data_IF_767864523042
#
_entry.id   IF_767864523042
#
_cell.length_a   1.000
_cell.length_b   1.000
_cell.length_c   1.000
_cell.angle_alpha   90.00
_cell.angle_beta   90.00
_cell.angle_gamma   90.00
#
_symmetry.space_group_name_H-M   'P 1'
#
loop_
_entity.id
_entity.type
_entity.pdbx_description
1 polymer ?
#
# COMPACT_ATOMS: atom_id res chain seq x y z
N UNK A 1 -43.27 5.48 -45.41
CA UNK A 1 -41.87 5.01 -44.97
C UNK A 1 -40.26 6.14 -44.78
N UNK A 2 -41.04 7.33 -45.58
CA UNK A 2 -40.14 8.25 -45.44
C UNK A 2 -40.08 8.46 -44.06
N UNK A 3 -41.42 8.88 -43.05
CA UNK A 3 -41.12 9.38 -41.85
C UNK A 3 -40.50 8.70 -40.75
N UNK A 4 -40.64 7.23 -40.89
CA UNK A 4 -39.94 6.33 -39.97
C UNK A 4 -38.48 6.11 -40.09
N UNK A 5 -37.93 6.23 -40.98
CA UNK A 5 -36.61 6.52 -41.43
C UNK A 5 -35.96 7.91 -40.91
N UNK A 6 -36.54 8.81 -40.77
CA UNK A 6 -36.18 10.51 -40.37
C UNK A 6 -36.16 10.10 -38.67
N UNK A 7 -37.38 9.17 -38.45
CA UNK A 7 -37.37 9.45 -36.94
C UNK A 7 -36.29 8.50 -36.51
N UNK A 8 -36.03 7.30 -37.09
CA UNK A 8 -34.60 6.18 -36.41
C UNK A 8 -33.76 7.35 -36.51
N UNK A 9 -32.84 8.26 -37.53
CA UNK A 9 -32.10 9.13 -37.57
C UNK A 9 -32.12 9.70 -36.64
N UNK A 10 -33.08 10.55 -35.97
CA UNK A 10 -33.04 11.93 -35.28
C UNK A 10 -33.29 10.92 -33.88
N UNK A 11 -33.59 9.53 -33.77
CA UNK A 11 -32.89 8.85 -32.55
C UNK A 11 -32.34 7.88 -32.18
N UNK A 12 -31.17 8.22 -33.45
CA UNK A 12 -29.60 7.70 -33.28
C UNK A 12 -28.60 8.61 -33.35
N UNK A 13 -29.13 10.06 -33.99
CA UNK A 13 -28.32 11.05 -33.32
C UNK A 13 -28.50 11.51 -31.93
N UNK A 14 -29.59 11.25 -31.81
CA UNK A 14 -29.48 11.46 -29.93
C UNK A 14 -29.22 10.71 -29.23
N UNK A 15 -29.07 9.55 -28.81
CA UNK A 15 -28.03 8.36 -28.95
C UNK A 15 -26.64 8.77 -29.18
N UNK A 16 -26.49 8.80 -30.03
CA UNK A 16 -24.45 9.27 -30.10
C UNK A 16 -24.36 10.56 -29.01
N UNK A 17 -24.85 11.79 -29.43
CA UNK A 17 -24.91 12.75 -28.69
C UNK A 17 -25.02 12.46 -27.15
N UNK A 18 -25.36 11.80 -26.44
CA UNK A 18 -25.79 11.07 -24.90
C UNK A 18 -24.67 10.01 -24.52
N UNK A 19 -24.45 9.38 -25.69
CA UNK A 19 -22.66 8.29 -25.75
C UNK A 19 -21.87 9.48 -25.79
N UNK A 20 -21.68 10.06 -26.23
CA UNK A 20 -20.39 11.29 -26.27
C UNK A 20 -20.37 12.36 -25.06
N UNK A 21 -21.65 12.43 -24.87
CA UNK A 21 -21.61 13.27 -23.06
C UNK A 21 -21.27 12.32 -22.15
N UNK A 22 -21.86 10.91 -21.89
CA UNK A 22 -21.16 9.97 -20.98
C UNK A 22 -19.94 9.75 -21.15
N UNK A 23 -19.22 8.98 -22.53
CA UNK A 23 -17.71 9.36 -22.26
C UNK A 23 -16.97 10.54 -21.95
N UNK A 24 -17.70 11.22 -22.16
CA UNK A 24 -16.99 12.96 -22.07
C UNK A 24 -16.67 13.45 -20.34
N UNK A 25 -18.18 12.59 -20.18
CA UNK A 25 -17.92 13.09 -18.60
C UNK A 25 -17.30 12.15 -17.76
N UNK A 26 -17.39 10.52 -17.91
CA UNK A 26 -16.64 9.80 -17.19
C UNK A 26 -15.42 10.04 -17.29
N UNK A 27 -14.75 10.36 -18.34
CA UNK A 27 -13.71 10.96 -18.48
C UNK A 27 -13.01 12.14 -17.22
N UNK A 28 -13.91 12.84 -17.44
CA UNK A 28 -13.71 13.85 -16.00
C UNK A 28 -14.06 13.87 -15.05
N UNK A 29 -14.80 12.80 -14.40
CA UNK A 29 -14.83 12.44 -13.41
C UNK A 29 -13.80 11.25 -12.87
N UNK A 30 -13.32 10.27 -13.46
CA UNK A 30 -12.05 10.20 -13.46
C UNK A 30 -10.70 10.60 -13.18
N UNK A 31 -10.66 11.68 -14.31
CA UNK A 31 -9.20 12.68 -13.64
C UNK A 31 -9.50 13.43 -12.77
N UNK A 32 -10.88 13.75 -12.32
CA UNK A 32 -11.31 14.10 -10.32
C UNK A 32 -10.63 13.43 -9.04
N UNK A 33 -10.96 11.94 -9.69
CA UNK A 33 -10.88 10.79 -8.79
C UNK A 33 -9.08 10.76 -8.57
N UNK A 34 -8.20 10.72 -9.79
CA UNK A 34 -7.51 10.36 -10.01
C UNK A 34 -6.23 11.36 -8.96
N UNK A 35 -6.70 12.80 -9.44
CA UNK A 35 -6.17 13.49 -8.67
C UNK A 35 -6.55 13.74 -7.71
N UNK A 36 -7.18 12.99 -6.81
CA UNK A 36 -7.42 12.90 -5.39
C UNK A 36 -6.90 12.13 -5.29
N UNK A 37 -6.52 10.61 -5.50
CA UNK A 37 -5.73 9.40 -4.89
C UNK A 37 -4.03 9.85 -5.27
N UNK A 38 -4.25 10.54 -6.27
CA UNK A 38 -2.33 11.16 -6.22
C UNK A 38 -2.28 12.11 -4.95
N UNK A 39 -3.14 13.10 -4.68
CA UNK A 39 -2.77 13.91 -3.54
C UNK A 39 -2.53 13.23 -2.23
N UNK A 40 -3.85 12.26 -2.12
CA UNK A 40 -3.97 11.05 -0.93
C UNK A 40 -2.41 10.31 -1.08
N UNK A 41 -2.22 10.00 -2.03
CA UNK A 41 -0.86 9.26 -1.89
C UNK A 41 0.38 10.03 -1.56
N UNK A 42 0.75 11.01 -2.00
CA UNK A 42 1.66 12.26 -1.66
C UNK A 42 1.54 12.76 -0.38
N UNK A 43 0.40 12.85 0.53
CA UNK A 43 0.34 13.06 1.89
C UNK A 43 0.76 11.80 2.81
N UNK A 44 0.41 10.25 2.44
CA UNK A 44 0.87 9.39 3.43
C UNK A 44 2.19 9.27 2.57
N UNK A 45 2.89 9.09 1.70
CA UNK A 45 4.09 9.29 1.74
C UNK A 45 5.15 10.26 2.51
N UNK A 46 4.50 11.26 2.72
CA UNK A 46 5.04 12.04 3.85
C UNK A 46 5.23 12.00 5.60
N UNK A 47 3.73 11.28 5.30
CA UNK A 47 3.67 10.70 6.43
C UNK A 47 4.46 9.63 6.99
N UNK A 48 4.86 8.67 6.48
CA UNK A 48 5.55 7.56 6.42
C UNK A 48 6.50 8.06 6.89
N UNK A 49 7.49 8.70 5.93
CA UNK A 49 9.04 9.05 5.85
C UNK A 49 9.18 9.72 7.44
N UNK A 50 8.20 10.62 7.94
CA UNK A 50 7.75 11.29 9.10
C UNK A 50 7.68 10.41 9.98
N UNK A 51 7.29 9.05 10.10
CA UNK A 51 7.18 7.70 11.33
C UNK A 51 8.16 7.09 10.67
N UNK A 52 8.85 6.89 10.21
CA UNK A 52 10.27 6.44 9.96
C UNK A 52 11.13 6.98 10.24
N UNK A 53 11.32 8.62 10.21
CA UNK A 53 12.20 9.51 11.34
C UNK A 53 11.79 9.40 12.57
N UNK A 54 10.69 9.43 13.05
CA UNK A 54 10.26 9.17 14.79
C UNK A 54 11.14 7.46 15.11
N UNK A 55 10.56 6.61 14.05
CA UNK A 55 10.91 4.96 14.54
C UNK A 55 12.45 5.11 14.61
N UNK A 56 13.35 5.68 13.68
CA UNK A 56 14.78 5.79 13.83
C UNK A 56 14.55 6.44 15.04
N UNK A 57 14.27 7.69 15.23
CA UNK A 57 14.78 8.44 16.37
C UNK A 57 14.83 7.64 17.87
N UNK A 58 13.60 7.24 17.75
CA UNK A 58 12.78 6.24 18.90
C UNK A 58 14.18 5.36 19.62
N UNK A 59 13.72 4.25 18.09
CA UNK A 59 14.49 3.12 18.48
C UNK A 59 16.38 3.08 18.59
N UNK A 60 16.54 4.73 18.81
CA UNK A 60 18.30 4.70 19.40
C UNK A 60 18.63 4.10 20.40
N UNK A 61 20.31 3.46 20.22
CA UNK A 61 20.54 2.92 21.36
C UNK A 61 20.15 3.12 23.15
N UNK A 62 20.74 4.58 23.09
CA UNK A 62 20.90 5.42 23.76
C UNK A 62 19.35 5.42 24.95
N UNK A 63 18.33 5.45 24.08
CA UNK A 63 17.07 5.37 24.87
C UNK A 63 16.79 4.09 24.97
N UNK A 64 16.56 2.90 24.28
CA UNK A 64 16.17 1.76 24.60
C UNK A 64 17.06 0.79 25.36
N UNK A 65 18.72 1.40 25.70
CA UNK A 65 19.24 1.06 26.49
C UNK A 65 18.57 0.73 28.72
N UNK A 66 18.27 1.70 28.78
CA UNK A 66 17.52 2.02 30.19
C UNK A 66 16.35 1.50 30.13
N UNK A 67 15.44 1.31 29.19
CA UNK A 67 14.27 0.36 29.41
C UNK A 67 14.60 -0.95 29.37
N UNK A 68 15.69 -0.95 28.46
CA UNK A 68 16.28 -3.08 28.26
C UNK A 68 16.85 -3.05 29.86
N UNK A 69 17.21 -2.56 30.38
CA UNK A 69 17.63 -2.49 32.22
C UNK A 69 16.64 -3.06 32.99
N UNK A 70 15.63 -1.70 32.81
CA UNK A 70 14.42 -2.16 33.23
C UNK A 70 13.89 -3.67 33.17
N UNK A 71 14.09 -4.12 32.13
CA UNK A 71 13.15 -5.65 31.57
C UNK A 71 14.38 -6.53 32.09
N UNK A 72 15.32 -5.74 32.77
CA UNK A 72 16.29 -7.31 32.96
C UNK A 72 17.05 -7.61 32.00
N UNK A 73 17.09 -7.11 30.33
CA UNK A 73 17.81 -7.51 29.27
C UNK A 73 19.18 -6.68 29.89
N UNK A 74 20.27 -7.54 29.00
CA UNK A 74 21.59 -7.02 29.23
C UNK A 74 22.12 -7.55 27.47
N UNK A 75 23.56 -7.24 27.61
CA UNK A 75 24.21 -7.70 26.49
C UNK A 75 24.56 -8.74 26.49
N UNK A 76 24.19 -9.87 24.70
CA UNK A 76 24.75 -11.30 25.05
C UNK A 76 25.85 -11.86 25.57
N UNK A 77 25.82 -12.77 25.61
CA UNK A 77 26.89 -13.50 26.64
C UNK A 77 27.25 -14.51 25.51
N UNK A 78 28.65 -15.42 25.78
CA UNK A 78 29.17 -15.58 24.88
C UNK A 78 28.01 -17.12 24.80
N UNK A 79 27.85 -17.37 25.99
CA UNK A 79 26.88 -18.54 25.90
C UNK A 79 25.29 -18.65 25.07
N UNK A 80 25.20 -17.80 24.64
CA UNK A 80 23.74 -17.15 24.33
C UNK A 80 23.94 -17.59 22.26
N UNK A 81 25.31 -17.38 21.80
CA UNK A 81 25.16 -17.91 20.29
C UNK A 81 25.61 -19.65 20.49
N UNK A 82 24.43 -20.08 19.36
CA UNK A 82 24.72 -21.49 18.89
C UNK A 82 25.58 -21.18 17.91
N UNK A 83 26.46 -22.48 18.46
CA UNK A 83 27.82 -22.93 17.76
C UNK A 83 27.05 -23.71 16.55
N UNK A 84 27.32 -22.86 14.64
CA UNK A 84 27.07 -23.36 13.57
C UNK A 84 27.56 -24.54 13.87
N UNK A 85 28.46 -24.88 13.83
CA UNK A 85 29.50 -26.71 13.91
C UNK A 85 28.83 -27.41 14.59
N UNK A 86 28.32 -27.47 15.46
CA UNK A 86 27.44 -28.51 16.06
C UNK A 86 25.88 -29.47 15.98
N UNK A 87 25.50 -28.72 15.22
CA UNK A 87 23.94 -29.21 14.67
C UNK A 87 23.55 -29.19 13.32
N UNK A 88 24.67 -29.58 12.11
CA UNK A 88 24.28 -30.30 10.59
C UNK A 88 23.63 -32.14 10.86
N UNK A 89 23.37 -32.23 12.02
CA UNK A 89 22.86 -33.49 12.47
C UNK A 89 21.88 -33.36 13.19
N UNK A 90 20.86 -32.90 13.23
CA UNK A 90 19.73 -32.70 14.47
C UNK A 90 18.31 -31.96 13.95
N UNK A 91 18.09 -31.83 13.06
CA UNK A 91 17.22 -31.01 12.42
C UNK A 91 15.96 -32.45 12.13
N UNK A 92 14.67 -32.50 13.37
CA UNK A 92 13.98 -32.42 12.88
C UNK A 92 13.10 -32.35 11.72
N UNK A 93 12.85 -33.39 10.95
CA UNK A 93 11.93 -32.93 9.89
C UNK A 93 10.37 -32.74 10.30
N UNK A 94 10.31 -30.97 10.29
CA UNK A 94 9.36 -30.77 10.61
C UNK A 94 8.05 -31.35 9.60
N UNK A 95 7.17 -32.63 10.00
CA UNK A 95 6.16 -33.03 9.13
C UNK A 95 5.37 -32.22 8.28
N UNK A 96 5.26 -32.68 7.18
CA UNK A 96 4.18 -31.52 6.00
C UNK A 96 2.87 -32.18 6.89
N UNK A 97 2.00 -31.16 6.80
CA UNK A 97 0.69 -31.34 7.16
C UNK A 97 -0.06 -30.34 7.08
#
# INVERSE_FOLDING_TARGET
MHRTVNWILMLLTLASAVALYVIKYDTRRLEARVLAQERTLEKLEIDVAVFEAERAYLARPERLEPLARERGLGPITTRQYLRVDADVQGAPARAAR
#
